data_IF_803578888097
#
_entry.id   IF_803578888097
#
_cell.length_a   1.000
_cell.length_b   1.000
_cell.length_c   1.000
_cell.angle_alpha   90.00
_cell.angle_beta   90.00
_cell.angle_gamma   90.00
#
_symmetry.space_group_name_H-M   'P 1'
#
loop_
_entity.id
_entity.type
_entity.pdbx_description
1 polymer ?
#
# COMPACT_ATOMS: atom_id res chain seq x y z
N UNK A 1 -59.13 -18.54 27.82
CA UNK A 1 -59.04 -16.72 27.36
C UNK A 1 -57.56 -16.54 27.79
N UNK A 2 -57.10 -17.37 29.34
CA UNK A 2 -56.06 -16.83 30.07
C UNK A 2 -55.09 -17.85 29.69
N UNK A 3 -54.91 -19.02 29.40
CA UNK A 3 -54.02 -20.07 29.12
C UNK A 3 -53.25 -19.22 27.46
N UNK A 4 -54.15 -18.97 26.56
CA UNK A 4 -53.38 -18.39 25.66
C UNK A 4 -52.95 -17.07 25.63
N UNK A 5 -52.93 -15.96 26.47
CA UNK A 5 -52.64 -14.91 27.00
C UNK A 5 -51.21 -14.97 27.65
N UNK A 6 -51.06 -15.89 28.43
CA UNK A 6 -49.64 -16.25 29.36
C UNK A 6 -48.48 -17.30 27.71
N UNK A 7 -49.35 -17.91 27.03
CA UNK A 7 -48.33 -18.84 26.10
C UNK A 7 -48.17 -17.53 25.15
N UNK A 8 -48.47 -16.36 24.38
CA UNK A 8 -48.19 -15.19 24.21
C UNK A 8 -47.65 -14.61 24.27
N UNK A 9 -47.22 -14.13 25.90
CA UNK A 9 -46.45 -13.31 26.35
C UNK A 9 -45.43 -13.72 26.76
N UNK A 10 -45.23 -15.13 26.69
CA UNK A 10 -44.25 -15.95 26.77
C UNK A 10 -43.12 -16.15 25.64
N UNK A 11 -44.06 -16.61 24.59
CA UNK A 11 -43.56 -15.94 23.06
C UNK A 11 -42.71 -14.72 23.22
N UNK A 12 -43.62 -13.54 23.53
CA UNK A 12 -43.29 -12.10 23.26
C UNK A 12 -41.90 -11.70 24.07
N UNK A 13 -42.09 -12.51 25.13
CA UNK A 13 -40.61 -12.38 26.40
C UNK A 13 -39.51 -12.91 25.56
N UNK A 14 -39.38 -14.52 25.17
CA UNK A 14 -38.34 -15.30 24.36
C UNK A 14 -38.28 -14.04 22.88
N UNK A 15 -38.70 -13.53 22.05
CA UNK A 15 -38.50 -12.88 21.31
C UNK A 15 -37.69 -11.62 21.36
N UNK A 16 -38.09 -10.84 22.32
CA UNK A 16 -37.37 -9.56 23.19
C UNK A 16 -36.55 -9.88 23.48
N UNK A 17 -35.86 -11.31 24.42
CA UNK A 17 -35.11 -11.55 24.69
C UNK A 17 -34.26 -11.73 23.65
N UNK A 18 -34.46 -12.93 22.78
CA UNK A 18 -33.41 -12.96 21.41
C UNK A 18 -33.29 -11.91 20.85
N UNK A 19 -33.99 -10.85 20.64
CA UNK A 19 -33.71 -9.67 19.71
C UNK A 19 -32.39 -8.71 20.60
N UNK A 20 -32.55 -8.79 22.14
CA UNK A 20 -31.52 -8.03 23.16
C UNK A 20 -30.28 -8.15 23.07
N UNK A 21 -30.28 -10.00 22.62
CA UNK A 21 -28.89 -10.84 22.71
C UNK A 21 -28.05 -10.69 21.22
N UNK A 22 -29.26 -10.55 20.18
CA UNK A 22 -28.75 -9.95 18.95
C UNK A 22 -28.05 -8.77 18.99
N UNK A 23 -28.94 -7.98 19.37
CA UNK A 23 -28.45 -6.02 19.22
C UNK A 23 -27.12 -6.14 20.45
N UNK A 24 -27.12 -6.85 21.31
CA UNK A 24 -25.96 -6.39 22.53
C UNK A 24 -24.41 -7.19 21.72
N UNK A 25 -24.72 -8.08 21.16
CA UNK A 25 -23.70 -8.99 19.89
C UNK A 25 -22.95 -7.92 18.80
N UNK A 26 -24.16 -7.52 18.20
CA UNK A 26 -23.77 -6.92 17.11
C UNK A 26 -23.25 -5.14 17.78
N UNK A 27 -23.49 -4.72 18.73
CA UNK A 27 -22.69 -3.71 19.41
C UNK A 27 -21.39 -3.56 19.38
N UNK A 28 -21.20 -5.38 20.77
CA UNK A 28 -19.59 -5.62 20.61
C UNK A 28 -19.00 -5.71 19.46
N UNK A 29 -19.77 -6.53 18.37
CA UNK A 29 -18.94 -6.36 16.99
C UNK A 29 -18.40 -5.50 16.38
N UNK A 30 -19.51 -4.45 16.63
CA UNK A 30 -19.15 -2.92 16.09
C UNK A 30 -18.48 -2.06 16.41
N UNK A 31 -18.22 -2.28 18.07
CA UNK A 31 -16.84 -1.74 18.78
C UNK A 31 -15.91 -2.59 18.59
N UNK A 32 -15.41 -3.39 18.60
CA UNK A 32 -14.37 -4.26 18.43
C UNK A 32 -14.04 -4.08 16.80
N UNK A 33 -14.65 -4.36 15.44
CA UNK A 33 -14.37 -3.28 14.67
C UNK A 33 -14.41 -2.23 14.47
N UNK A 34 -14.86 -1.08 15.04
CA UNK A 34 -14.20 0.55 15.34
C UNK A 34 -13.06 0.11 15.89
N UNK A 35 -13.21 -0.07 17.33
CA UNK A 35 -11.28 -0.49 17.72
C UNK A 35 -10.14 -1.12 16.71
N UNK A 36 -10.42 -2.21 15.82
CA UNK A 36 -9.18 -2.31 14.96
C UNK A 36 -9.05 -1.78 14.17
N UNK A 37 -10.32 -0.98 13.38
CA UNK A 37 -9.99 -0.13 12.73
C UNK A 37 -9.24 1.77 12.73
N UNK A 38 -9.73 1.66 14.03
CA UNK A 38 -8.58 3.44 14.87
C UNK A 38 -7.23 2.19 14.67
N UNK A 39 -6.94 1.58 15.02
CA UNK A 39 -5.24 0.85 15.44
C UNK A 39 -4.91 0.73 13.97
N UNK A 40 -5.42 0.31 12.94
CA UNK A 40 -5.11 0.11 11.57
C UNK A 40 -4.76 1.60 10.87
N UNK A 41 -5.45 2.44 10.82
CA UNK A 41 -5.64 3.31 10.29
C UNK A 41 -4.22 4.20 11.29
N UNK A 42 -3.81 4.04 12.57
CA UNK A 42 -3.00 4.53 13.38
C UNK A 42 -1.60 4.20 12.82
N UNK A 43 -1.41 2.84 12.64
CA UNK A 43 -0.28 2.17 12.72
C UNK A 43 0.04 2.39 11.05
N UNK A 44 -0.90 2.83 9.88
CA UNK A 44 -0.72 2.56 8.46
C UNK A 44 -0.05 4.17 8.29
N UNK A 45 -0.61 5.23 9.09
CA UNK A 45 -0.44 6.55 8.99
C UNK A 45 0.94 6.62 9.63
N UNK A 46 1.44 6.02 10.64
CA UNK A 46 2.60 5.92 10.85
C UNK A 46 3.83 5.18 10.40
N UNK A 47 3.39 4.01 9.40
CA UNK A 47 4.18 3.59 8.56
C UNK A 47 4.56 4.50 7.46
N UNK A 48 3.92 4.64 7.26
CA UNK A 48 4.01 5.84 6.00
C UNK A 48 4.80 7.13 6.09
N UNK A 49 4.64 7.78 7.26
CA UNK A 49 5.35 8.84 7.80
C UNK A 49 7.16 8.57 7.86
N UNK A 50 6.99 7.34 8.80
CA UNK A 50 8.33 6.90 8.88
C UNK A 50 9.06 6.15 7.57
N UNK A 51 8.58 5.98 6.82
CA UNK A 51 9.13 5.07 5.42
C UNK A 51 9.61 6.69 4.58
N UNK A 52 8.71 7.62 4.76
CA UNK A 52 9.14 9.09 4.10
C UNK A 52 10.62 9.56 4.96
N UNK A 53 10.56 9.59 6.27
CA UNK A 53 11.67 10.13 6.79
C UNK A 53 12.32 9.21 7.13
N UNK A 54 12.34 7.67 6.81
CA UNK A 54 13.33 6.53 6.69
C UNK A 54 14.35 6.41 5.31
N UNK A 55 13.78 7.18 3.98
CA UNK A 55 13.85 7.02 2.54
C UNK A 55 14.99 8.12 1.98
N UNK A 56 14.79 9.12 2.92
CA UNK A 56 16.04 10.36 2.74
C UNK A 56 17.38 10.04 3.70
N UNK A 57 17.67 9.79 4.57
CA UNK A 57 18.88 8.76 5.45
C UNK A 57 19.32 7.84 4.26
N UNK A 58 18.47 6.71 3.77
CA UNK A 58 19.15 5.56 3.12
C UNK A 58 19.28 6.05 1.54
N UNK A 59 18.91 6.83 1.04
CA UNK A 59 19.23 7.22 -0.33
C UNK A 59 20.62 7.97 0.36
N UNK A 60 20.64 9.04 1.08
CA UNK A 60 21.88 9.77 1.24
C UNK A 60 22.99 8.68 1.45
N UNK A 61 22.86 7.52 2.31
CA UNK A 61 23.92 6.49 2.24
C UNK A 61 23.79 5.94 0.63
N UNK A 62 22.89 5.37 0.57
CA UNK A 62 23.43 5.38 -1.09
C UNK A 62 24.26 6.10 -1.85
N UNK A 63 23.60 7.52 -2.13
CA UNK A 63 24.36 8.33 -3.03
C UNK A 63 26.30 8.51 -2.36
N UNK A 64 26.06 8.26 -1.18
CA UNK A 64 27.42 8.84 -0.44
C UNK A 64 28.35 7.40 -0.49
N UNK A 65 27.76 6.31 -1.03
CA UNK A 65 28.68 5.07 -0.85
C UNK A 65 29.12 5.46 -2.82
N UNK A 66 27.97 5.89 -3.56
CA UNK A 66 28.75 5.77 -4.78
C UNK A 66 29.13 6.77 -4.93
N UNK A 67 29.45 8.21 -4.39
CA UNK A 67 30.65 9.02 -4.67
C UNK A 67 31.80 8.40 -4.12
N UNK A 68 31.96 7.59 -3.31
CA UNK A 68 32.86 7.05 -2.49
C UNK A 68 33.26 5.93 -3.27
N UNK A 69 32.45 5.00 -4.43
CA UNK A 69 32.86 4.59 -5.03
C UNK A 69 33.81 4.93 -6.15
N UNK A 70 33.68 6.27 -6.76
CA UNK A 70 34.28 6.61 -7.80
C UNK A 70 36.08 7.68 -7.43
N UNK A 71 35.81 7.36 -5.85
CA UNK A 71 37.23 7.52 -5.88
C UNK A 71 38.33 7.02 -5.97
N UNK A 72 39.62 7.67 -6.29
CA UNK A 72 40.75 6.41 -6.75
C UNK A 72 41.56 6.28 -5.93
N UNK A 73 42.39 5.01 -6.01
CA UNK A 73 42.95 4.16 -4.93
C UNK A 73 42.33 3.64 -3.53
N UNK A 74 41.04 3.60 -4.11
CA UNK A 74 40.33 2.86 -2.94
C UNK A 74 41.23 1.33 -2.75
N UNK A 75 41.34 1.12 -1.33
CA UNK A 75 42.08 -0.04 -0.63
C UNK A 75 40.97 -0.96 -0.99
N UNK A 76 41.71 -2.17 -1.53
CA UNK A 76 40.51 -3.19 -1.55
C UNK A 76 39.51 -3.72 -0.94
N UNK A 77 39.46 -3.36 0.77
CA UNK A 77 38.78 -3.67 1.84
C UNK A 77 37.71 -2.90 2.20
N UNK A 78 37.99 -1.16 1.69
CA UNK A 78 36.68 -0.63 1.36
C UNK A 78 36.18 -0.33 0.53
N UNK A 79 36.61 -0.89 -0.75
CA UNK A 79 35.35 -1.30 -1.71
C UNK A 79 34.46 -2.50 -1.44
N UNK A 80 35.44 -3.11 -0.63
CA UNK A 80 34.18 -4.59 -0.26
C UNK A 80 32.73 -3.88 0.64
N UNK A 81 33.72 -3.20 1.13
CA UNK A 81 32.87 -2.71 2.96
C UNK A 81 31.89 -1.43 2.13
N UNK A 82 32.30 -0.32 0.96
CA UNK A 82 31.03 0.01 0.43
C UNK A 82 30.56 -0.61 -0.41
N UNK A 83 30.45 -1.59 -0.94
CA UNK A 83 29.65 -2.70 -1.67
C UNK A 83 28.65 -3.41 -0.72
N UNK A 84 29.32 -3.93 0.52
CA UNK A 84 28.48 -4.23 1.06
C UNK A 84 26.98 -3.29 2.10
N UNK A 85 27.50 -1.93 2.56
CA UNK A 85 26.90 -0.95 2.75
C UNK A 85 25.74 -0.65 1.75
N UNK A 86 26.02 -0.54 0.28
CA UNK A 86 25.61 0.10 -0.47
C UNK A 86 24.17 -1.33 -0.82
N UNK A 87 24.25 -2.52 -1.01
CA UNK A 87 23.40 -3.96 -1.04
C UNK A 87 22.44 -3.37 0.27
N UNK A 88 22.99 -3.44 1.41
CA UNK A 88 22.34 -3.33 2.66
C UNK A 88 21.34 -1.77 2.87
N UNK A 89 21.78 -0.56 2.38
CA UNK A 89 21.13 0.44 2.05
C UNK A 89 19.47 0.20 1.07
N UNK A 90 19.72 -0.41 0.19
CA UNK A 90 19.68 -0.82 -0.94
C UNK A 90 18.17 -2.31 -0.61
N UNK A 91 18.74 -2.85 0.39
CA UNK A 91 17.77 -3.97 0.79
C UNK A 91 16.91 -3.55 1.66
N UNK A 92 17.31 -2.74 2.75
CA UNK A 92 16.66 -2.03 3.77
C UNK A 92 15.28 -1.32 2.99
N UNK A 93 15.54 -0.40 2.12
CA UNK A 93 15.02 0.79 1.00
C UNK A 93 13.48 -0.56 0.77
N UNK A 94 13.95 -1.38 0.12
CA UNK A 94 12.85 -2.42 -0.35
C UNK A 94 12.43 -3.25 0.67
N UNK A 95 12.50 -3.43 1.67
CA UNK A 95 11.78 -3.90 2.69
C UNK A 95 10.85 -3.18 3.39
N UNK A 96 11.13 -1.94 3.71
CA UNK A 96 10.56 -0.67 3.59
C UNK A 96 9.27 -0.30 2.92
N UNK A 97 9.64 -0.60 1.62
CA UNK A 97 8.32 -0.44 0.36
C UNK A 97 7.49 -1.30 1.00
N UNK A 98 7.95 -2.64 0.70
CA UNK A 98 7.47 -3.65 0.73
C UNK A 98 6.43 -3.89 1.82
N UNK A 99 6.69 -3.43 2.93
CA UNK A 99 5.50 -3.33 4.47
C UNK A 99 4.86 -1.95 3.99
N UNK A 100 5.39 -1.49 3.07
CA UNK A 100 3.87 -0.05 3.14
C UNK A 100 3.04 -0.32 2.43
N UNK A 101 3.63 -1.26 0.57
CA UNK A 101 2.69 -1.79 -0.27
C UNK A 101 1.99 -3.25 0.59
N UNK A 102 2.07 -3.77 1.27
CA UNK A 102 1.19 -4.90 2.19
C UNK A 102 0.47 -4.62 2.81
N UNK A 103 0.81 -3.01 3.62
CA UNK A 103 -0.25 -2.58 4.38
C UNK A 103 -1.17 -1.74 3.47
N UNK A 104 -0.91 -1.06 2.15
CA UNK A 104 -2.14 -0.39 1.60
C UNK A 104 -2.93 -1.58 0.83
N UNK A 105 -2.70 -2.58 0.96
CA UNK A 105 -3.06 -3.68 0.32
C UNK A 105 -4.67 -4.10 1.41
N UNK A 106 -4.34 -4.22 2.38
CA UNK A 106 -5.41 -4.27 3.23
C UNK A 106 -6.22 -3.61 3.35
N UNK A 107 -5.72 -2.16 3.61
CA UNK A 107 -6.46 -0.93 3.56
C UNK A 107 -7.68 -0.81 2.44
N UNK A 108 -7.01 -1.34 1.00
CA UNK A 108 -8.02 -1.56 -0.36
C UNK A 108 -8.61 -2.40 -0.38
N UNK A 109 -8.99 -3.43 0.85
CA UNK A 109 -9.96 -4.47 0.52
C UNK A 109 -11.55 -3.66 0.71
N UNK A 110 -11.78 -2.21 1.31
CA UNK A 110 -12.73 -1.26 0.80
C UNK A 110 -12.41 -0.78 -0.44
N UNK A 111 -12.24 -1.44 -1.90
CA UNK A 111 -12.14 -0.78 -3.16
C UNK A 111 -10.95 -0.09 -3.54
N UNK A 112 -10.54 -0.10 -4.56
CA UNK A 112 -10.12 0.68 -5.79
C UNK A 112 -10.59 1.86 -4.95
N UNK A 113 -9.88 2.90 -4.49
CA UNK A 113 -10.30 4.24 -4.66
C UNK A 113 -10.11 4.14 -6.24
N UNK A 114 -11.00 4.40 -7.17
CA UNK A 114 -11.00 5.28 -8.03
C UNK A 114 -11.58 6.30 -7.39
N UNK A 115 -10.34 6.91 -7.28
CA UNK A 115 -10.14 8.78 -7.35
C UNK A 115 -11.17 9.11 -8.06
N UNK A 116 -12.47 9.25 -7.69
CA UNK A 116 -13.34 10.09 -8.58
C UNK A 116 -12.80 11.36 -9.09
N UNK A 117 -11.84 11.45 -9.93
CA UNK A 117 -11.30 12.39 -10.28
C UNK A 117 -12.45 12.42 -11.31
N UNK A 118 -13.45 12.93 -11.38
CA UNK A 118 -14.45 13.10 -12.13
C UNK A 118 -14.39 12.40 -14.25
N UNK A 119 -14.58 11.38 -13.92
CA UNK A 119 -14.38 10.45 -15.21
C UNK A 119 -14.91 10.15 -16.08
N UNK A 120 -15.85 11.25 -17.14
CA UNK A 120 -16.68 11.29 -18.24
C UNK A 120 -15.16 11.20 -19.09
N UNK A 121 -13.93 11.28 -18.81
CA UNK A 121 -12.73 11.05 -19.30
C UNK A 121 -12.53 9.83 -19.82
N UNK A 122 -12.80 9.39 -21.11
CA UNK A 122 -12.31 8.22 -21.62
C UNK A 122 -11.23 7.95 -21.25
N UNK A 123 -10.48 6.63 -20.42
CA UNK A 123 -9.50 6.34 -20.59
C UNK A 123 -9.11 5.34 -21.55
N UNK A 124 -7.58 6.10 -22.00
CA UNK A 124 -7.34 5.92 -23.47
C UNK A 124 -5.63 5.24 -22.66
N UNK A 125 -5.86 3.53 -23.37
CA UNK A 125 -4.33 2.74 -22.96
C UNK A 125 -3.08 3.42 -23.63
N UNK A 126 -3.65 3.58 -24.74
CA UNK A 126 -2.87 4.07 -25.64
C UNK A 126 -2.13 5.19 -25.71
N UNK A 127 -2.83 6.42 -24.55
CA UNK A 127 -1.95 7.92 -24.21
C UNK A 127 -0.87 7.23 -23.00
N UNK A 128 -1.94 6.48 -22.18
CA UNK A 128 -0.94 6.26 -20.84
C UNK A 128 0.12 4.97 -21.37
N UNK A 129 0.40 4.64 -22.30
CA UNK A 129 1.73 4.05 -22.90
C UNK A 129 2.36 5.05 -23.27
N UNK A 130 1.67 6.12 -24.33
CA UNK A 130 2.48 6.58 -24.91
C UNK A 130 3.11 7.64 -24.01
N UNK A 131 2.55 8.10 -23.11
CA UNK A 131 3.14 8.95 -21.68
C UNK A 131 4.36 8.05 -20.85
N UNK A 132 4.41 6.84 -20.57
CA UNK A 132 5.54 5.47 -20.00
C UNK A 132 6.54 5.89 -21.35
N UNK A 133 6.16 5.80 -22.30
CA UNK A 133 7.30 5.26 -23.31
C UNK A 133 8.31 6.73 -23.48
N UNK A 134 7.61 7.80 -23.82
CA UNK A 134 8.15 8.85 -23.63
C UNK A 134 8.86 9.50 -22.03
N UNK A 135 8.54 9.22 -21.02
CA UNK A 135 9.40 8.98 -20.02
C UNK A 135 10.59 8.26 -20.11
N UNK A 136 10.57 7.20 -20.94
CA UNK A 136 11.95 6.42 -20.97
C UNK A 136 12.56 6.33 -21.67
N UNK A 137 11.84 6.58 -22.94
CA UNK A 137 12.73 7.65 -23.94
C UNK A 137 14.46 7.83 -23.55
N UNK A 138 14.63 8.78 -22.97
CA UNK A 138 15.31 9.67 -22.18
C UNK A 138 16.70 8.86 -21.67
N UNK A 139 16.13 7.60 -20.80
CA UNK A 139 17.08 7.05 -19.88
C UNK A 139 17.28 5.69 -21.07
N UNK A 140 16.76 5.27 -22.27
CA UNK A 140 17.29 4.01 -22.82
C UNK A 140 18.62 4.68 -23.76
N UNK A 141 18.80 6.07 -24.10
CA UNK A 141 20.01 7.00 -24.64
C UNK A 141 21.30 5.96 -24.19
N UNK A 142 21.33 6.13 -23.12
CA UNK A 142 22.26 5.43 -21.97
C UNK A 142 22.50 3.77 -22.06
N UNK A 143 21.31 3.00 -22.20
CA UNK A 143 21.48 1.65 -22.03
C UNK A 143 21.15 1.03 -23.53
N UNK A 144 21.56 1.35 -24.64
CA UNK A 144 21.16 1.27 -26.02
C UNK A 144 20.09 0.13 -26.25
N UNK A 145 18.71 0.39 -25.24
CA UNK A 145 17.75 -0.18 -25.29
C UNK A 145 16.91 0.09 -26.40
N UNK A 146 16.29 -0.44 -27.23
CA UNK A 146 15.05 -0.13 -28.05
C UNK A 146 13.52 -0.80 -27.90
N UNK A 147 12.45 -0.15 -27.46
CA UNK A 147 11.28 -0.33 -26.86
C UNK A 147 10.72 -0.61 -28.53
N UNK A 148 9.72 -1.73 -28.63
CA UNK A 148 8.79 -1.78 -29.40
C UNK A 148 7.44 -2.03 -28.94
N UNK A 149 5.89 -1.59 -29.70
CA UNK A 149 5.38 -1.49 -29.41
C UNK A 149 4.38 -2.81 -29.89
N UNK A 150 3.82 -3.68 -29.47
CA UNK A 150 3.57 -5.00 -30.10
C UNK A 150 2.18 -4.69 -29.97
N UNK A 151 1.08 -4.17 -31.25
CA UNK A 151 -0.20 -4.81 -31.06
C UNK A 151 -1.10 -3.11 -30.87
N UNK A 152 -1.54 -2.37 -32.58
CA UNK A 152 -2.60 -1.78 -32.39
C UNK A 152 -2.30 -0.29 -33.54
N UNK A 153 -3.59 -0.39 -34.02
CA UNK A 153 -3.94 0.61 -35.45
C UNK A 153 -3.11 2.05 -35.19
N UNK A 154 -2.77 2.17 -36.63
CA UNK A 154 -2.04 3.27 -37.11
C UNK A 154 -2.97 4.28 -37.22
N UNK A 155 -2.53 5.43 -36.84
CA UNK A 155 -3.42 6.74 -37.01
C UNK A 155 -2.48 7.18 -37.99
#
# INVERSE_FOLDING_TARGET
MTALVIVVDAMRAKDRHSIELVQASQHETEEQARIAGFHASAAQRFLTTMSHELRTPLHAIVALSQLLDVTPDLPVPVKRDLAQLRASAQYLTSIVSTILDFNRLFDTSGGLASQDSGLDEEYDPAACTRETMSMLVPITGEARLAFTRQGGTPI
#
